data_IF_772606180415
#
_entry.id   IF_772606180415
#
_cell.length_a   1.000
_cell.length_b   1.000
_cell.length_c   1.000
_cell.angle_alpha   90.00
_cell.angle_beta   90.00
_cell.angle_gamma   90.00
#
_symmetry.space_group_name_H-M   'P 1'
#
loop_
_entity.id
_entity.type
_entity.pdbx_description
1 polymer ?
#
# COMPACT_ATOMS: atom_id res chain seq x y z
N UNK A 1 5.73 8.18 4.27
CA UNK A 1 7.03 7.39 5.09
C UNK A 1 8.06 8.52 5.07
N UNK A 2 9.02 8.23 6.57
CA UNK A 2 10.12 9.39 6.77
C UNK A 2 11.18 9.42 5.74
N UNK A 3 11.46 10.74 5.89
CA UNK A 3 12.01 11.39 4.82
C UNK A 3 12.30 10.89 3.21
N UNK A 4 11.65 10.28 2.40
CA UNK A 4 10.80 9.85 1.20
C UNK A 4 9.69 10.95 0.76
N UNK A 5 10.65 11.54 -0.48
CA UNK A 5 9.84 12.23 -1.59
C UNK A 5 8.91 11.81 -2.28
N UNK A 6 9.16 10.21 -2.93
CA UNK A 6 8.16 9.59 -3.38
C UNK A 6 8.24 8.22 -3.47
N UNK A 7 7.17 7.36 -3.34
CA UNK A 7 7.94 5.72 -3.61
C UNK A 7 6.66 5.19 -4.31
N UNK A 8 7.31 3.83 -4.92
CA UNK A 8 6.38 2.80 -5.88
C UNK A 8 5.76 2.12 -5.03
N UNK A 9 4.22 1.61 -5.24
CA UNK A 9 3.68 0.58 -4.48
C UNK A 9 3.17 -0.34 -5.56
N UNK A 10 3.39 -1.45 -5.32
CA UNK A 10 2.46 -2.45 -6.66
C UNK A 10 1.55 -3.49 -5.99
N UNK A 11 0.03 -3.38 -6.50
CA UNK A 11 -0.46 -4.08 -5.82
C UNK A 11 -0.59 -5.40 -7.16
N UNK A 12 -0.92 -7.13 -6.51
CA UNK A 12 -0.62 -7.43 -8.03
C UNK A 12 -1.54 -8.97 -7.38
N UNK A 13 -1.58 -10.01 -8.55
CA UNK A 13 -2.67 -11.10 -8.41
C UNK A 13 -3.34 -11.80 -9.53
N UNK A 14 -4.39 -12.58 -9.89
CA UNK A 14 -4.05 -13.53 -11.02
C UNK A 14 -5.58 -13.72 -11.29
N UNK A 15 -6.18 -11.81 -12.08
CA UNK A 15 -7.39 -12.15 -12.22
C UNK A 15 -7.74 -13.00 -13.47
N UNK A 16 -9.05 -13.39 -13.62
CA UNK A 16 -10.43 -13.06 -13.14
C UNK A 16 -10.37 -13.96 -11.87
N UNK A 17 -9.37 -14.90 -11.70
CA UNK A 17 -9.58 -15.74 -10.08
C UNK A 17 -8.83 -15.20 -8.80
N UNK A 18 -7.97 -14.56 -8.97
CA UNK A 18 -7.59 -13.58 -7.77
C UNK A 18 -7.75 -12.26 -8.30
N UNK A 19 -8.32 -11.13 -7.65
CA UNK A 19 -8.38 -10.03 -7.72
C UNK A 19 -9.03 -9.14 -6.37
N UNK A 20 -8.16 -8.32 -5.96
CA UNK A 20 -8.31 -7.05 -5.06
C UNK A 20 -8.34 -5.35 -5.45
N UNK A 21 -8.81 -5.13 -4.61
CA UNK A 21 -8.88 -3.46 -4.59
C UNK A 21 -8.02 -3.04 -3.30
N UNK A 22 -7.00 -1.87 -3.23
CA UNK A 22 -6.46 -1.34 -2.42
C UNK A 22 -6.99 0.31 -2.08
N UNK A 23 -6.62 0.46 -1.54
CA UNK A 23 -6.52 1.92 -1.13
C UNK A 23 -5.78 2.86 0.15
N UNK A 24 -4.88 3.40 -0.12
CA UNK A 24 -3.70 3.75 0.25
C UNK A 24 -3.76 5.22 1.20
N UNK A 25 -3.28 5.37 2.58
CA UNK A 25 -3.74 6.49 3.44
C UNK A 25 -2.42 7.28 3.67
N UNK A 26 -2.24 8.14 3.46
CA UNK A 26 -1.75 8.91 4.21
C UNK A 26 -1.37 8.87 5.69
N UNK A 27 -0.61 8.92 6.38
CA UNK A 27 -0.80 9.56 8.28
C UNK A 27 -1.56 10.57 8.72
N UNK A 28 -2.11 11.28 7.97
CA UNK A 28 -3.42 11.96 8.78
C UNK A 28 -4.70 11.29 8.22
N UNK A 29 -4.59 9.78 7.55
CA UNK A 29 -5.86 8.92 7.57
C UNK A 29 -6.38 9.24 6.14
N UNK A 30 -5.72 10.72 5.43
CA UNK A 30 -6.43 10.93 3.83
C UNK A 30 -6.29 10.18 3.13
N UNK A 31 -6.78 9.36 2.64
CA UNK A 31 -6.90 8.38 1.06
C UNK A 31 -6.05 9.16 -0.33
N UNK A 32 -4.91 8.47 -0.74
CA UNK A 32 -3.78 9.59 -1.36
C UNK A 32 -4.25 8.60 -3.41
N UNK A 33 -4.13 7.44 -2.86
CA UNK A 33 -4.11 6.35 -4.26
C UNK A 33 -5.01 5.30 -3.88
N UNK A 34 -5.61 4.92 -4.76
CA UNK A 34 -6.42 3.01 -5.04
C UNK A 34 -5.72 2.77 -5.95
N UNK A 35 -6.00 1.45 -5.57
CA UNK A 35 -5.75 -0.15 -6.41
C UNK A 35 -6.68 -0.90 -6.97
N UNK A 36 -6.19 -1.64 -7.86
CA UNK A 36 -7.33 -2.17 -9.05
C UNK A 36 -7.07 -3.12 -9.30
N UNK A 37 -6.61 -4.74 -9.07
CA UNK A 37 -6.54 -5.62 -9.84
C UNK A 37 -7.25 -6.63 -9.82
N UNK A 38 -8.15 -6.16 -11.03
CA UNK A 38 -9.40 -6.91 -11.52
C UNK A 38 -9.63 -7.14 -13.01
N UNK A 39 -8.62 -6.51 -13.83
CA UNK A 39 -8.27 -6.67 -15.26
C UNK A 39 -7.19 -7.08 -15.68
N UNK A 40 -6.10 -6.22 -14.82
CA UNK A 40 -4.94 -6.08 -14.99
C UNK A 40 -3.88 -7.42 -14.12
N UNK A 41 -3.54 -7.60 -14.28
CA UNK A 41 -2.90 -8.96 -12.70
C UNK A 41 -1.67 -7.89 -11.93
N UNK A 42 -1.30 -6.80 -12.53
CA UNK A 42 0.02 -6.03 -11.63
C UNK A 42 -0.43 -4.74 -11.67
N UNK A 43 -1.08 -4.12 -10.94
CA UNK A 43 -0.82 -2.39 -10.79
C UNK A 43 0.23 -1.86 -9.78
N UNK A 44 0.95 -1.02 -10.78
CA UNK A 44 2.57 0.12 -9.81
C UNK A 44 1.93 1.22 -10.20
N UNK A 45 1.61 1.58 -8.73
CA UNK A 45 1.71 3.36 -8.65
C UNK A 45 2.90 4.06 -8.18
N UNK A 46 3.28 5.28 -8.47
CA UNK A 46 4.10 6.13 -7.90
C UNK A 46 3.24 7.26 -6.99
N UNK A 47 3.32 7.22 -5.58
CA UNK A 47 2.64 7.87 -5.00
C UNK A 47 4.06 9.17 -4.23
N UNK A 48 3.60 10.29 -4.75
CA UNK A 48 4.07 11.46 -4.29
C UNK A 48 4.03 11.74 -2.53
N UNK A 49 5.05 11.83 -2.05
CA UNK A 49 5.04 12.19 -0.43
C UNK A 49 4.78 13.77 -0.13
N UNK A 50 3.46 14.44 0.48
CA UNK A 50 3.34 15.35 0.72
C UNK A 50 4.03 16.15 1.96
N UNK A 51 3.91 17.22 2.07
CA UNK A 51 4.64 18.10 2.93
C UNK A 51 3.55 17.78 3.99
N UNK A 52 4.59 16.88 5.61
CA UNK A 52 3.38 17.09 6.10
C UNK A 52 3.02 15.17 6.72
N UNK A 53 3.59 14.96 5.35
CA UNK A 53 3.01 12.95 5.39
C UNK A 53 4.12 12.01 5.72
N UNK A 54 4.75 12.87 6.58
CA UNK A 54 6.05 11.82 7.18
C UNK A 54 5.45 11.06 8.18
N UNK A 55 5.81 9.46 8.05
CA UNK A 55 5.34 8.72 9.41
C UNK A 55 4.70 7.41 8.97
N UNK A 56 4.02 6.83 9.67
CA UNK A 56 3.01 5.57 8.81
C UNK A 56 2.18 5.73 7.92
N UNK A 57 2.10 4.87 6.92
CA UNK A 57 1.36 4.67 6.02
C UNK A 57 0.27 4.23 6.28
N UNK A 58 -1.15 3.65 5.69
CA UNK A 58 -1.90 2.55 5.74
C UNK A 58 -2.36 2.21 4.35
N UNK A 59 -1.74 0.74 4.16
CA UNK A 59 -2.98 0.10 2.63
C UNK A 59 -4.30 -0.97 3.58
N UNK A 60 -4.92 -0.73 2.50
CA UNK A 60 -6.56 -1.58 3.11
C UNK A 60 -6.81 -2.52 1.66
N UNK A 61 -6.90 -4.10 2.23
CA UNK A 61 -7.23 -4.32 1.00
C UNK A 61 -8.56 -4.81 1.11
N UNK A 62 -9.46 -4.88 0.06
CA UNK A 62 -10.88 -5.45 0.53
C UNK A 62 -10.85 -5.98 -1.30
N UNK A 63 -12.61 -6.70 -1.07
CA UNK A 63 -12.53 -7.63 -2.22
C UNK A 63 -13.12 -6.79 -3.46
N UNK A 64 -12.88 -7.39 -4.31
CA UNK A 64 -13.61 -6.75 -5.65
C UNK A 64 -15.25 -7.27 -5.97
N UNK A 65 -15.66 -6.97 -7.18
CA UNK A 65 -16.87 -6.75 -7.24
C UNK A 65 -16.95 -8.33 -8.04
N UNK A 66 -15.99 -9.28 -8.40
CA UNK A 66 -15.96 -10.65 -9.01
C UNK A 66 -14.19 -11.09 -8.90
N UNK A 67 -13.92 -12.37 -8.29
CA UNK A 67 -12.84 -13.09 -7.85
C UNK A 67 -13.00 -12.98 -6.54
N UNK A 68 -11.52 -13.60 -5.90
CA UNK A 68 -11.58 -14.37 -4.31
C UNK A 68 -10.13 -13.46 -3.46
N UNK A 69 -10.37 -12.66 -2.51
CA UNK A 69 -8.86 -12.43 -2.18
C UNK A 69 -7.95 -13.68 -1.39
N UNK A 70 -6.75 -14.23 -2.37
CA UNK A 70 -6.33 -15.03 -1.54
C UNK A 70 -4.74 -14.61 -2.13
N UNK A 71 -3.97 -14.99 -3.05
CA UNK A 71 -3.01 -15.12 -3.52
C UNK A 71 -2.40 -13.76 -4.11
N UNK A 72 -2.97 -12.65 -2.99
CA UNK A 72 -2.75 -11.29 -3.49
C UNK A 72 -1.10 -10.96 -2.79
N UNK A 73 -0.38 -10.22 -3.83
CA UNK A 73 1.29 -9.51 -3.66
C UNK A 73 1.03 -8.41 -3.40
N UNK A 74 1.82 -7.41 -2.12
CA UNK A 74 1.97 -6.37 -1.92
C UNK A 74 3.61 -5.97 -2.41
N UNK A 75 3.78 -5.25 -3.29
CA UNK A 75 5.37 -4.98 -3.34
C UNK A 75 5.77 -3.76 -2.82
N UNK A 76 6.87 -3.09 -2.34
CA UNK A 76 7.40 -2.18 -2.07
C UNK A 76 7.96 -1.59 -2.61
N UNK A 77 8.13 -0.51 -3.11
CA UNK A 77 9.52 0.02 -4.07
C UNK A 77 10.24 -0.09 -2.87
N UNK A 78 11.83 0.17 -4.14
CA UNK A 78 13.29 0.05 -3.29
C UNK A 78 12.96 1.54 -2.38
N UNK A 79 12.53 2.55 -2.38
CA UNK A 79 12.01 3.93 -1.84
C UNK A 79 11.63 3.41 -0.46
N UNK A 80 11.28 2.53 -0.16
CA UNK A 80 10.31 2.19 1.36
C UNK A 80 11.63 0.96 2.13
N UNK A 81 10.95 0.89 3.23
CA UNK A 81 11.64 -0.03 4.10
C UNK A 81 10.66 -1.54 3.87
N UNK A 82 11.45 -2.19 3.15
CA UNK A 82 10.56 -3.93 3.38
C UNK A 82 10.39 -4.14 4.26
N UNK A 83 9.47 -3.30 5.41
CA UNK A 83 8.87 -3.81 6.39
C UNK A 83 7.58 -3.23 6.55
N UNK A 84 6.63 -4.36 7.33
CA UNK A 84 5.10 -3.50 7.24
C UNK A 84 4.91 -4.10 8.69
N UNK A 85 3.66 -3.02 9.50
CA UNK A 85 3.28 -3.75 10.59
C UNK A 85 1.64 -4.02 10.24
N UNK A 86 1.65 -5.45 10.42
CA UNK A 86 -0.03 -6.30 10.25
C UNK A 86 -1.17 -5.95 11.13
N UNK A 87 -0.66 -5.00 12.49
CA UNK A 87 -1.31 -4.56 13.45
C UNK A 87 -0.93 -2.89 13.55
N UNK A 88 -1.40 -2.47 13.24
CA UNK A 88 -1.06 -0.84 12.97
C UNK A 88 -0.99 -0.23 14.83
N UNK A 89 -2.48 -0.24 14.96
CA UNK A 89 -2.09 -0.24 16.64
C UNK A 89 -1.16 -0.63 17.26
N UNK A 90 -0.22 -1.43 16.64
CA UNK A 90 1.27 -2.25 17.84
C UNK A 90 2.26 -1.63 16.84
N UNK A 91 2.21 -0.57 16.00
CA UNK A 91 3.33 -0.04 15.29
C UNK A 91 4.47 0.46 16.23
N UNK A 92 5.54 -0.26 16.42
CA UNK A 92 6.88 0.50 17.14
C UNK A 92 7.55 1.54 16.35
N UNK A 93 7.81 2.73 16.46
CA UNK A 93 8.73 4.18 16.09
C UNK A 93 9.73 3.62 17.05
N UNK A 94 10.89 3.81 16.03
CA UNK A 94 12.59 3.91 16.90
C UNK A 94 12.71 5.15 16.81
N UNK A 95 13.24 6.16 17.62
CA UNK A 95 13.61 7.35 17.64
C UNK A 95 15.40 7.21 18.08
N UNK A 96 16.25 7.91 16.67
CA UNK A 96 17.82 8.14 17.53
C UNK A 96 17.93 9.26 18.08
N UNK A 97 18.16 8.82 19.42
CA UNK A 97 18.09 9.97 20.72
C UNK A 97 19.08 11.66 19.74
#
# INVERSE_FOLDING_TARGET
PQGCESFYLSLAGTPPGETVLGALYAPDGREVETFRVVEVPVERKKVTVGAGDAGWWKLTLSQAEAGVIDDVYVDLGTELPQWYSPVPEQALSVRER
#
